data_IF_116781234945
#
_entry.id   IF_116781234945
#
_cell.length_a   1.000
_cell.length_b   1.000
_cell.length_c   1.000
_cell.angle_alpha   90.00
_cell.angle_beta   90.00
_cell.angle_gamma   90.00
#
_symmetry.space_group_name_H-M   'P 1'
#
loop_
_entity.id
_entity.type
_entity.pdbx_description
1 polymer ?
#
# COMPACT_ATOMS: atom_id res chain seq x y z
N UNK A 1 18.04 -13.04 23.24
CA UNK A 1 17.82 -11.67 22.12
C UNK A 1 16.58 -11.73 21.74
N UNK A 2 16.03 -11.13 22.36
CA UNK A 2 14.41 -10.52 21.67
C UNK A 2 14.10 -10.70 20.58
N UNK A 3 15.69 -9.61 19.79
CA UNK A 3 15.29 -9.50 19.08
C UNK A 3 15.45 -10.66 17.65
N UNK A 4 16.18 -10.78 17.58
CA UNK A 4 15.99 -11.66 16.62
C UNK A 4 14.73 -12.37 16.16
N UNK A 5 14.01 -13.00 17.53
CA UNK A 5 12.35 -13.89 17.36
C UNK A 5 11.24 -12.43 16.52
N UNK A 6 11.80 -11.23 16.95
CA UNK A 6 10.94 -10.13 16.47
C UNK A 6 10.91 -9.82 14.97
N UNK A 7 12.07 -10.08 14.57
CA UNK A 7 12.11 -9.90 13.29
C UNK A 7 11.96 -11.20 12.32
N UNK A 8 12.13 -12.32 12.87
CA UNK A 8 11.38 -13.42 12.29
C UNK A 8 10.22 -13.08 12.03
N UNK A 9 9.18 -12.44 12.44
CA UNK A 9 7.95 -11.82 12.36
C UNK A 9 7.49 -10.91 11.48
N UNK A 10 8.77 -10.18 11.01
CA UNK A 10 8.43 -8.92 10.11
C UNK A 10 8.88 -9.23 8.50
N UNK A 11 7.97 -8.23 8.18
CA UNK A 11 8.28 -8.40 6.56
C UNK A 11 9.41 -7.12 6.20
N UNK A 12 10.34 -7.80 5.24
CA UNK A 12 11.54 -6.96 5.01
C UNK A 12 11.27 -6.42 3.66
N UNK A 13 11.28 -4.95 3.86
CA UNK A 13 10.97 -4.28 2.53
C UNK A 13 11.75 -3.43 2.10
N UNK A 14 12.19 -3.42 0.51
CA UNK A 14 13.23 -2.89 0.17
C UNK A 14 12.93 -1.32 -0.28
N UNK A 15 13.41 -0.56 0.58
CA UNK A 15 13.48 1.22 0.40
C UNK A 15 13.30 1.56 -0.87
N UNK A 16 12.69 2.15 -1.39
CA UNK A 16 12.53 2.85 -2.61
C UNK A 16 13.27 4.09 -2.78
N UNK A 17 13.99 4.12 -3.40
CA UNK A 17 14.46 5.08 -3.74
C UNK A 17 14.21 5.93 -5.54
N UNK A 18 15.00 6.93 -5.96
CA UNK A 18 14.79 8.19 -7.12
C UNK A 18 15.06 6.92 -9.07
N UNK A 19 15.82 5.86 -8.33
CA UNK A 19 16.46 5.22 -9.56
C UNK A 19 15.55 3.42 -9.17
N UNK A 20 15.79 3.46 -7.69
CA UNK A 20 14.96 1.84 -8.02
C UNK A 20 12.97 1.30 -8.33
N UNK A 21 12.42 2.58 -8.90
CA UNK A 21 10.95 1.76 -8.74
C UNK A 21 10.80 0.85 -9.63
N UNK A 22 11.23 0.26 -10.38
CA UNK A 22 11.04 -0.83 -11.33
C UNK A 22 11.01 -2.18 -10.27
N UNK A 23 12.40 -2.02 -9.87
CA UNK A 23 12.55 -3.43 -9.20
C UNK A 23 11.75 -3.14 -7.49
N UNK A 24 11.62 -1.72 -7.05
CA UNK A 24 10.81 -2.15 -5.52
C UNK A 24 9.43 -1.97 -6.30
N UNK A 25 8.69 -1.73 -7.06
CA UNK A 25 7.41 -2.50 -7.43
C UNK A 25 6.96 -4.04 -7.76
N UNK A 26 8.17 -4.05 -7.93
CA UNK A 26 8.19 -5.89 -8.46
C UNK A 26 7.98 -6.63 -7.39
N UNK A 27 8.96 -6.07 -5.88
CA UNK A 27 8.95 -6.58 -4.65
C UNK A 27 7.70 -6.50 -3.76
N UNK A 28 7.85 -5.25 -4.16
CA UNK A 28 6.28 -4.30 -2.94
C UNK A 28 5.65 -5.16 -3.40
N UNK A 29 4.90 -5.20 -4.85
CA UNK A 29 3.92 -6.56 -5.48
C UNK A 29 3.77 -7.99 -4.70
N UNK A 30 4.85 -7.99 -4.86
CA UNK A 30 4.87 -9.65 -4.29
C UNK A 30 4.82 -9.78 -2.67
N UNK A 31 5.71 -9.04 -1.87
CA UNK A 31 4.95 -9.01 -0.38
C UNK A 31 3.59 -8.44 -0.50
N UNK A 32 2.79 -7.99 -1.50
CA UNK A 32 1.56 -7.05 -0.68
C UNK A 32 0.44 -8.54 -1.16
N UNK A 33 0.90 -9.35 -2.61
CA UNK A 33 0.18 -10.35 -2.43
C UNK A 33 0.52 -11.71 -1.92
N UNK A 34 1.78 -11.56 -1.04
CA UNK A 34 1.78 -12.68 0.13
C UNK A 34 1.25 -12.55 1.61
N UNK A 35 0.94 -11.24 1.57
CA UNK A 35 0.05 -11.39 2.94
C UNK A 35 -1.64 -10.97 2.28
N UNK A 36 -1.65 -11.28 0.86
CA UNK A 36 -3.73 -10.79 0.57
C UNK A 36 -3.95 -9.71 0.71
N UNK A 37 -2.93 -8.98 0.38
CA UNK A 37 -3.15 -7.32 0.49
C UNK A 37 -3.21 -6.82 -0.89
N UNK A 38 -3.13 -7.36 -1.90
CA UNK A 38 -2.74 -6.73 -3.14
C UNK A 38 -4.44 -6.07 -3.98
N UNK A 39 -5.12 -7.11 -3.96
CA UNK A 39 -6.06 -6.16 -4.28
C UNK A 39 -7.27 -4.97 -3.75
N UNK A 40 -6.54 -4.64 -2.32
CA UNK A 40 -6.87 -3.56 -1.86
C UNK A 40 -5.97 -2.25 -2.15
N UNK A 41 -5.17 -2.63 -2.65
CA UNK A 41 -4.15 -1.61 -3.06
C UNK A 41 -4.49 -1.82 -4.99
N UNK A 42 -4.40 -2.45 -5.78
CA UNK A 42 -5.74 -2.30 -7.15
C UNK A 42 -7.00 -1.13 -6.88
N UNK A 43 -7.70 -2.54 -6.24
CA UNK A 43 -8.85 -2.00 -6.61
C UNK A 43 -9.74 -1.47 -5.20
N UNK A 44 -9.02 -0.89 -4.82
CA UNK A 44 -9.74 -0.98 -2.96
C UNK A 44 -10.59 -1.43 -2.31
N UNK A 45 -11.80 -1.07 -1.70
CA UNK A 45 -12.73 -1.76 -1.05
C UNK A 45 -13.79 -0.88 -1.10
N UNK A 46 -15.30 -1.47 -0.86
CA UNK A 46 -16.54 -0.43 -0.69
C UNK A 46 -16.70 0.25 0.53
N UNK A 47 -16.14 1.54 0.55
CA UNK A 47 -16.63 2.59 1.51
C UNK A 47 -17.82 3.23 1.62
N UNK A 48 -18.44 3.06 2.88
CA UNK A 48 -19.76 4.07 2.31
C UNK A 48 -19.23 5.57 2.33
N UNK A 49 -20.53 6.31 1.74
CA UNK A 49 -20.10 7.65 1.74
C UNK A 49 -20.30 8.56 2.50
N UNK A 50 -20.67 8.36 3.44
CA UNK A 50 -20.93 9.27 4.90
C UNK A 50 -20.94 8.67 5.78
N UNK A 51 -20.66 9.48 7.01
CA UNK A 51 -21.17 8.92 8.19
C UNK A 51 -22.65 7.93 8.44
N UNK A 52 -23.62 8.84 7.98
CA UNK A 52 -24.85 7.86 7.77
C UNK A 52 -25.04 6.88 7.13
N UNK A 53 -24.64 6.49 6.15
CA UNK A 53 -24.56 5.34 5.70
C UNK A 53 -23.66 4.30 6.66
N UNK A 54 -22.92 4.70 7.36
CA UNK A 54 -22.29 3.69 7.52
C UNK A 54 -23.19 3.24 9.07
N UNK A 55 -23.78 4.14 9.60
CA UNK A 55 -24.51 4.27 10.99
C UNK A 55 -25.42 3.12 10.78
N UNK A 56 -25.98 3.25 9.44
CA UNK A 56 -27.06 2.63 8.90
C UNK A 56 -27.00 0.77 8.47
N UNK A 57 -25.28 0.63 8.25
CA UNK A 57 -24.95 -0.92 8.03
C UNK A 57 -25.38 -1.65 9.21
N UNK A 58 -25.99 -3.21 8.73
CA UNK A 58 -26.02 -4.02 9.24
C UNK A 58 -24.66 -4.63 10.16
N UNK A 59 -25.14 -5.57 11.17
CA UNK A 59 -23.29 -5.95 12.11
C UNK A 59 -22.77 -6.45 11.42
N UNK A 60 -22.84 -7.08 10.00
CA UNK A 60 -22.51 -8.38 9.23
C UNK A 60 -21.27 -7.08 8.54
N UNK A 61 -22.26 -6.07 7.54
CA UNK A 61 -21.35 -5.61 7.10
C UNK A 61 -20.39 -4.35 7.62
N UNK A 62 -20.54 -4.15 9.19
CA UNK A 62 -19.81 -3.42 10.04
C UNK A 62 -18.68 -4.36 10.38
N UNK A 63 -18.51 -5.67 10.74
CA UNK A 63 -17.65 -6.60 10.94
C UNK A 63 -16.96 -6.39 9.10
N UNK A 64 -17.36 -6.48 8.49
CA UNK A 64 -16.57 -6.69 7.09
C UNK A 64 -15.95 -5.00 6.79
N UNK A 65 -16.53 -4.41 7.27
CA UNK A 65 -16.22 -2.77 6.81
C UNK A 65 -14.51 -2.90 7.80
N UNK A 66 -14.64 -3.42 8.84
CA UNK A 66 -13.92 -2.86 10.23
C UNK A 66 -12.43 -4.08 9.36
N UNK A 67 -12.98 -5.10 9.07
CA UNK A 67 -11.66 -6.03 8.40
C UNK A 67 -11.25 -5.77 7.52
N UNK A 68 -11.88 -4.74 6.50
CA UNK A 68 -11.64 -4.05 5.02
C UNK A 68 -10.58 -2.92 5.62
N UNK A 69 -10.82 -2.04 6.35
CA UNK A 69 -9.87 -1.19 6.74
C UNK A 69 -8.95 -1.61 7.31
N UNK A 70 -8.76 -2.26 8.46
CA UNK A 70 -7.70 -3.35 9.00
C UNK A 70 -6.95 -3.77 7.89
N UNK A 71 -6.94 -4.42 7.14
CA UNK A 71 -6.31 -4.80 5.68
C UNK A 71 -5.63 -3.91 4.93
N UNK A 72 -6.45 -2.50 4.77
CA UNK A 72 -6.04 -1.50 4.11
C UNK A 72 -5.01 -0.79 4.60
N UNK A 73 -5.25 -0.60 6.19
CA UNK A 73 -3.90 -0.24 6.70
C UNK A 73 -2.60 -0.96 6.86
N UNK A 74 -2.85 -1.81 6.92
CA UNK A 74 -1.68 -2.82 6.79
C UNK A 74 -1.18 -2.51 5.48
N UNK A 75 -1.84 -2.37 4.18
CA UNK A 75 -1.12 -2.66 3.08
C UNK A 75 -0.37 -0.73 2.71
N UNK A 76 -1.32 -0.19 3.31
CA UNK A 76 -0.58 1.44 3.20
C UNK A 76 0.69 1.31 4.35
N UNK A 77 0.80 0.76 5.67
CA UNK A 77 1.86 0.68 6.41
C UNK A 77 3.23 0.05 5.61
N UNK A 78 2.70 -1.43 5.23
CA UNK A 78 3.59 -2.17 4.43
C UNK A 78 4.22 -1.08 3.35
N UNK A 79 3.87 -0.21 2.13
CA UNK A 79 4.09 0.80 1.36
C UNK A 79 4.72 1.74 1.96
N UNK A 80 4.20 2.43 2.99
CA UNK A 80 4.92 3.25 4.18
C UNK A 80 6.55 2.99 4.49
N UNK A 81 6.90 2.08 4.86
CA UNK A 81 8.14 0.91 5.12
C UNK A 81 8.65 0.99 3.90
N UNK A 82 7.95 0.83 2.86
CA UNK A 82 9.33 0.91 1.30
C UNK A 82 9.78 2.30 1.16
N UNK A 83 9.38 3.23 2.01
CA UNK A 83 9.87 4.44 1.18
C UNK A 83 10.81 5.33 2.17
N UNK A 84 11.72 6.22 1.72
CA UNK A 84 12.80 7.20 2.22
C UNK A 84 11.83 8.13 2.67
N UNK A 85 12.48 8.82 3.52
CA UNK A 85 11.36 10.33 3.99
C UNK A 85 10.96 11.50 2.83
N UNK A 86 12.10 11.17 2.24
CA UNK A 86 11.47 12.37 1.34
C UNK A 86 10.22 11.77 0.10
N UNK A 87 10.35 10.69 -0.29
CA UNK A 87 9.15 10.35 -1.23
C UNK A 87 8.29 9.51 0.14
N UNK A 88 8.00 9.37 0.76
CA UNK A 88 7.32 9.24 1.95
C UNK A 88 6.28 10.61 2.46
N UNK A 89 7.34 11.55 1.98
CA UNK A 89 6.05 12.86 1.84
C UNK A 89 5.42 12.95 1.06
N UNK A 90 5.88 12.66 -0.15
CA UNK A 90 4.57 12.92 -1.12
C UNK A 90 3.76 11.78 -1.37
N UNK A 91 3.70 11.00 -0.59
CA UNK A 91 2.35 9.81 0.21
C UNK A 91 1.34 10.06 1.47
N UNK A 92 2.38 11.36 1.84
CA UNK A 92 1.72 11.59 3.06
C UNK A 92 0.15 12.23 3.33
N UNK A 93 -0.59 12.36 2.74
CA UNK A 93 -1.61 13.02 2.63
C UNK A 93 -1.93 11.59 2.19
N UNK A 94 -1.94 10.26 1.79
CA UNK A 94 -2.82 8.81 1.31
C UNK A 94 -3.35 8.36 2.07
N UNK A 95 -4.97 8.48 2.39
CA UNK A 95 -5.66 8.00 3.29
C UNK A 95 -5.87 6.04 2.84
N UNK A 96 -5.43 5.65 2.13
CA UNK A 96 -5.73 4.82 1.53
C UNK A 96 -4.58 4.13 0.76
N UNK A 97 -4.30 2.39 0.90
CA UNK A 97 -3.21 1.94 -0.06
C UNK A 97 -3.28 2.17 -1.20
N UNK A 98 -4.73 2.49 -2.14
CA UNK A 98 -5.07 2.33 -3.39
C UNK A 98 -4.21 3.81 -4.15
N UNK A 99 -4.97 4.91 -3.02
CA UNK A 99 -4.22 6.07 -3.00
C UNK A 99 -2.87 6.81 -3.32
N UNK A 100 -2.02 5.67 -2.43
CA UNK A 100 -0.70 5.78 -2.06
C UNK A 100 -0.18 5.53 -3.48
N UNK A 101 -0.19 4.25 -4.15
CA UNK A 101 0.09 3.51 -4.63
C UNK A 101 0.30 4.35 -5.70
N UNK A 102 -1.38 4.87 -5.96
CA UNK A 102 -1.64 5.66 -7.51
C UNK A 102 -0.54 6.71 -7.53
N UNK A 103 -0.41 7.53 -6.24
CA UNK A 103 1.03 8.46 -6.44
C UNK A 103 2.01 8.24 -6.52
N UNK A 104 2.36 7.32 -6.28
CA UNK A 104 3.70 6.78 -6.73
C UNK A 104 3.73 5.88 -8.52
N UNK A 105 2.83 5.52 -8.50
CA UNK A 105 2.51 5.25 -9.97
C UNK A 105 2.95 6.71 -11.20
N UNK A 106 2.20 7.44 -10.52
CA UNK A 106 1.96 9.40 -11.11
C UNK A 106 3.35 9.67 -11.38
N UNK A 107 3.93 9.08 -9.93
CA UNK A 107 5.48 9.70 -9.88
C UNK A 107 6.94 9.04 -10.62
N UNK A 108 6.94 7.83 -10.67
CA UNK A 108 8.10 6.65 -11.06
C UNK A 108 7.57 6.33 -12.58
N UNK A 109 6.47 5.84 -12.53
CA UNK A 109 5.87 4.96 -13.77
C UNK A 109 5.90 5.74 -15.00
N UNK A 110 5.76 6.83 -15.39
CA UNK A 110 6.41 7.67 -16.50
C UNK A 110 7.66 7.43 -16.76
N UNK A 111 8.32 7.62 -15.96
CA UNK A 111 9.64 7.41 -16.26
C UNK A 111 10.23 6.17 -16.78
N UNK A 112 9.63 4.99 -16.10
CA UNK A 112 9.98 3.98 -16.43
C UNK A 112 9.41 3.27 -18.06
N UNK A 113 8.34 4.53 -18.17
CA UNK A 113 8.07 3.70 -19.38
C UNK A 113 8.50 4.71 -20.46
N UNK A 114 9.52 5.70 -20.12
CA UNK A 114 10.03 6.54 -20.65
C UNK A 114 11.28 5.50 -21.27
N UNK A 115 11.93 5.38 -20.57
CA UNK A 115 12.97 4.04 -20.78
C UNK A 115 12.27 2.95 -21.58
N UNK A 116 11.70 2.48 -21.24
CA UNK A 116 11.14 1.73 -22.37
C UNK A 116 11.15 1.84 -23.32
N UNK A 117 10.28 2.51 -23.94
CA UNK A 117 10.15 3.18 -25.30
C UNK A 117 11.49 3.91 -26.13
N UNK A 118 12.12 3.67 -25.36
CA UNK A 118 13.43 4.35 -25.71
C UNK A 118 14.72 2.87 -26.37
N UNK A 119 14.15 2.00 -26.02
CA UNK A 119 14.15 0.33 -26.34
C UNK A 119 14.02 0.09 -27.68
#
# INVERSE_FOLDING_TARGET
MSASASNSSQVRVLVLSENSYDSWYIRMRTILHSQDLWTYVIDGYPKPVDASVELALSNADCVLLNENRKKDNKALGLIQQGLNESIFMKISSATSSKMAWNILETCYQGVSKVKTVKL
#
